data_IF_537049079122
#
_entry.id   IF_537049079122
#
_cell.length_a   1.000
_cell.length_b   1.000
_cell.length_c   1.000
_cell.angle_alpha   90.00
_cell.angle_beta   90.00
_cell.angle_gamma   90.00
#
_symmetry.space_group_name_H-M   'P 1'
#
loop_
_entity.id
_entity.type
_entity.pdbx_description
1 polymer ?
#
# COMPACT_ATOMS: atom_id res chain seq x y z
N UNK A 1 42.66 15.84 -1.91
CA UNK A 1 42.67 14.62 -2.54
C UNK A 1 42.16 15.23 -3.82
N UNK A 2 41.45 15.63 -4.56
CA UNK A 2 41.24 16.41 -5.73
C UNK A 2 41.63 16.75 -6.79
N UNK A 3 42.56 17.76 -6.23
CA UNK A 3 43.82 18.67 -7.13
C UNK A 3 44.52 17.65 -6.88
N UNK A 4 45.04 16.49 -6.75
CA UNK A 4 46.24 15.17 -6.79
C UNK A 4 45.69 14.63 -8.02
N UNK A 5 44.39 13.99 -8.14
CA UNK A 5 43.72 13.08 -9.09
C UNK A 5 43.65 14.18 -10.48
N UNK A 6 42.96 15.19 -10.42
CA UNK A 6 43.35 15.88 -11.78
C UNK A 6 44.47 15.88 -12.31
N UNK A 7 45.87 15.85 -11.07
CA UNK A 7 47.14 16.16 -11.96
C UNK A 7 47.21 15.06 -12.58
N UNK A 8 46.82 13.75 -11.87
CA UNK A 8 47.01 11.90 -12.63
C UNK A 8 46.43 12.14 -13.49
N UNK A 9 45.11 12.50 -13.70
CA UNK A 9 44.55 12.47 -14.80
C UNK A 9 45.30 13.19 -15.90
N UNK A 10 45.22 14.36 -16.15
CA UNK A 10 46.69 15.14 -17.09
C UNK A 10 47.11 14.40 -17.46
N UNK A 11 48.13 14.04 -16.74
CA UNK A 11 49.83 13.49 -16.94
C UNK A 11 49.65 11.86 -17.31
N UNK A 12 48.55 11.28 -17.04
CA UNK A 12 48.78 10.08 -17.31
C UNK A 12 47.48 9.34 -17.93
N UNK A 13 46.43 9.75 -18.39
CA UNK A 13 45.71 9.34 -19.05
C UNK A 13 44.98 10.05 -20.40
N UNK A 14 45.25 11.99 -20.52
CA UNK A 14 44.79 12.25 -21.34
C UNK A 14 46.11 12.56 -22.57
N UNK A 15 45.53 12.04 -23.56
CA UNK A 15 47.21 12.10 -25.00
C UNK A 15 47.33 13.89 -24.55
N UNK A 16 48.70 14.03 -24.65
CA UNK A 16 49.49 14.88 -24.68
C UNK A 16 48.51 16.21 -24.71
N UNK A 17 48.36 17.53 -24.08
CA UNK A 17 47.98 18.41 -24.27
C UNK A 17 46.43 19.40 -23.95
N UNK A 18 45.67 18.07 -23.31
CA UNK A 18 44.34 18.31 -22.80
C UNK A 18 44.13 18.64 -21.46
N UNK A 19 43.49 20.09 -20.93
CA UNK A 19 43.51 19.99 -19.68
C UNK A 19 42.38 19.63 -19.33
N UNK A 20 42.13 18.80 -18.35
CA UNK A 20 41.01 18.72 -17.31
C UNK A 20 40.29 19.24 -17.29
N UNK A 21 38.75 19.25 -17.89
CA UNK A 21 37.96 20.53 -17.71
C UNK A 21 36.80 20.49 -16.75
N UNK A 22 36.29 21.17 -16.08
CA UNK A 22 35.06 20.79 -14.83
C UNK A 22 34.06 21.41 -15.10
N UNK A 23 32.99 20.65 -15.60
CA UNK A 23 31.67 21.40 -15.73
C UNK A 23 31.03 21.20 -14.11
N UNK A 24 30.62 22.09 -13.78
CA UNK A 24 29.35 22.18 -12.91
C UNK A 24 27.62 21.98 -12.98
N UNK A 25 27.33 20.60 -12.31
CA UNK A 25 26.32 19.58 -12.34
C UNK A 25 25.27 20.62 -11.72
N UNK A 26 23.89 21.44 -12.43
CA UNK A 26 22.74 21.80 -11.24
C UNK A 26 22.84 20.84 -10.03
N UNK A 27 22.73 20.96 -9.17
CA UNK A 27 22.49 20.72 -7.98
C UNK A 27 20.39 19.53 -8.34
N UNK A 28 19.77 20.94 -8.54
CA UNK A 28 18.45 20.53 -8.72
C UNK A 28 17.82 19.86 -10.44
N UNK A 29 17.56 18.64 -10.72
CA UNK A 29 17.00 18.04 -11.88
C UNK A 29 15.82 19.17 -12.66
N UNK A 30 15.25 20.17 -12.17
CA UNK A 30 14.43 21.30 -12.69
C UNK A 30 15.44 22.44 -13.07
N UNK A 31 16.84 22.41 -13.22
CA UNK A 31 17.48 23.39 -13.10
C UNK A 31 17.12 23.77 -15.18
N UNK A 32 16.83 25.14 -15.24
CA UNK A 32 17.24 25.93 -16.70
C UNK A 32 18.26 25.03 -17.44
N UNK A 33 19.42 24.85 -16.91
CA UNK A 33 20.72 24.51 -17.26
C UNK A 33 20.68 23.28 -17.87
N UNK A 34 19.85 22.05 -17.57
CA UNK A 34 19.32 21.32 -18.18
C UNK A 34 18.83 21.15 -19.23
N UNK A 35 17.86 22.48 -19.97
CA UNK A 35 16.92 22.85 -20.89
C UNK A 35 17.91 23.67 -21.81
N UNK A 36 19.19 24.24 -21.58
CA UNK A 36 19.92 25.03 -22.74
C UNK A 36 20.15 23.85 -23.64
N UNK A 37 19.55 24.81 -24.95
CA UNK A 37 20.43 24.30 -26.18
C UNK A 37 22.23 23.56 -26.65
N UNK A 38 22.73 24.36 -25.74
CA UNK A 38 24.23 24.65 -25.71
C UNK A 38 24.13 23.57 -24.81
N UNK A 39 23.55 22.94 -23.47
CA UNK A 39 23.85 22.00 -22.58
C UNK A 39 24.30 20.58 -22.97
N UNK A 40 24.72 20.04 -24.09
CA UNK A 40 25.60 18.80 -24.56
C UNK A 40 26.18 19.51 -25.31
N UNK A 41 27.77 19.44 -24.75
CA UNK A 41 29.08 19.59 -25.41
C UNK A 41 29.78 18.52 -26.29
N UNK A 42 30.43 18.97 -26.85
CA UNK A 42 31.60 17.74 -27.53
C UNK A 42 32.70 16.70 -26.86
N UNK A 43 32.25 17.12 -25.44
CA UNK A 43 32.93 16.38 -24.24
C UNK A 43 32.73 15.96 -23.21
N UNK A 44 31.45 16.64 -23.03
CA UNK A 44 30.39 16.53 -21.50
C UNK A 44 28.75 16.47 -22.23
N UNK A 45 28.55 15.16 -21.41
CA UNK A 45 27.11 14.99 -21.84
C UNK A 45 26.32 15.09 -20.39
N UNK A 46 26.97 14.96 -19.72
CA UNK A 46 26.26 15.08 -18.04
C UNK A 46 25.42 15.81 -18.16
N UNK A 47 25.52 17.25 -18.97
CA UNK A 47 23.78 18.01 -18.50
C UNK A 47 22.20 17.76 -19.25
N UNK A 48 22.72 16.16 -19.54
CA UNK A 48 21.54 15.71 -20.34
C UNK A 48 20.51 15.02 -19.09
N UNK A 49 19.43 15.91 -19.20
CA UNK A 49 18.37 15.21 -18.03
C UNK A 49 17.86 14.75 -18.90
N UNK A 50 17.53 13.14 -19.03
CA UNK A 50 16.71 12.39 -19.18
C UNK A 50 15.65 12.25 -19.02
N UNK A 51 14.51 12.92 -17.54
CA UNK A 51 13.63 12.69 -16.44
C UNK A 51 12.72 14.00 -17.24
N UNK A 52 10.97 13.34 -17.70
CA UNK A 52 10.45 14.02 -17.95
C UNK A 52 9.58 14.28 -16.66
N UNK A 53 10.20 14.48 -15.37
CA UNK A 53 9.32 14.79 -14.22
C UNK A 53 9.93 16.10 -14.07
N UNK A 54 11.34 15.95 -13.91
CA UNK A 54 11.89 17.40 -13.63
C UNK A 54 11.87 18.71 -14.83
N UNK A 55 11.80 17.74 -15.97
CA UNK A 55 11.61 18.85 -17.51
C UNK A 55 10.43 19.53 -17.12
N UNK A 56 9.39 19.01 -16.73
CA UNK A 56 8.12 19.30 -16.38
C UNK A 56 8.13 20.45 -15.21
N UNK A 57 8.52 20.26 -14.52
CA UNK A 57 8.43 20.96 -12.64
C UNK A 57 9.03 22.15 -13.11
N UNK A 58 10.36 22.20 -14.01
CA UNK A 58 10.80 23.41 -14.37
C UNK A 58 9.91 24.35 -15.35
N UNK A 59 8.99 23.57 -16.15
CA UNK A 59 8.75 24.56 -16.85
C UNK A 59 7.23 25.05 -15.91
N UNK A 60 6.47 24.35 -15.45
CA UNK A 60 5.32 24.71 -14.28
C UNK A 60 6.08 25.76 -13.28
N UNK A 61 6.92 25.74 -12.30
CA UNK A 61 7.74 26.34 -11.48
C UNK A 61 7.89 27.70 -11.87
N UNK A 62 8.28 27.99 -13.49
CA UNK A 62 8.79 29.05 -13.81
C UNK A 62 7.54 29.75 -14.91
N UNK A 63 6.38 29.05 -14.88
CA UNK A 63 5.25 29.97 -15.60
C UNK A 63 5.75 29.98 -17.10
N UNK A 64 6.35 28.67 -17.66
CA UNK A 64 6.05 28.70 -19.35
C UNK A 64 5.68 27.73 -19.89
N UNK A 65 4.64 26.44 -18.71
CA UNK A 65 4.34 25.51 -19.33
C UNK A 65 2.96 25.56 -20.53
N UNK A 66 2.57 26.29 -20.05
CA UNK A 66 1.43 27.57 -21.26
C UNK A 66 1.94 27.28 -22.83
N UNK A 67 3.37 28.12 -22.98
CA UNK A 67 4.08 27.97 -23.98
C UNK A 67 5.03 27.00 -24.18
N UNK A 68 5.32 26.02 -23.85
CA UNK A 68 5.83 24.86 -23.84
C UNK A 68 4.53 23.77 -24.89
N UNK A 69 3.27 23.79 -24.16
CA UNK A 69 2.38 23.14 -24.70
C UNK A 69 1.59 23.43 -26.14
N UNK A 70 1.77 25.09 -26.27
CA UNK A 70 1.88 25.43 -27.77
C UNK A 70 2.75 24.49 -28.92
N UNK A 71 4.26 24.39 -28.64
CA UNK A 71 5.10 24.41 -29.53
C UNK A 71 5.71 23.11 -28.99
N UNK A 72 5.13 22.03 -28.20
CA UNK A 72 5.68 20.57 -27.94
C UNK A 72 4.70 19.51 -28.84
N UNK A 73 5.68 18.71 -29.43
CA UNK A 73 5.41 17.22 -30.55
C UNK A 73 4.12 16.63 -29.89
N UNK A 74 3.52 16.07 -30.80
CA UNK A 74 2.54 15.27 -30.34
C UNK A 74 2.89 13.74 -29.35
N UNK A 75 4.42 13.47 -29.45
CA UNK A 75 4.74 12.50 -28.96
C UNK A 75 5.44 13.60 -27.73
N UNK A 76 5.72 14.18 -27.47
CA UNK A 76 6.09 14.94 -25.93
C UNK A 76 4.85 15.40 -25.86
N UNK A 77 3.44 15.50 -26.17
CA UNK A 77 2.15 15.64 -25.54
C UNK A 77 1.51 14.48 -25.07
N UNK A 78 1.97 13.08 -25.82
CA UNK A 78 1.53 11.47 -25.61
C UNK A 78 2.48 11.70 -23.85
N UNK A 79 3.12 11.44 -24.46
CA UNK A 79 4.81 11.35 -22.96
C UNK A 79 4.14 11.56 -21.58
N UNK A 80 3.98 13.22 -21.72
CA UNK A 80 3.20 13.71 -20.81
C UNK A 80 1.57 14.00 -19.96
N UNK A 81 0.61 13.24 -20.98
CA UNK A 81 -0.69 12.45 -20.35
C UNK A 81 -0.50 12.10 -19.47
N UNK A 82 0.79 11.13 -18.57
CA UNK A 82 0.12 10.70 -17.51
C UNK A 82 0.12 11.77 -16.40
N UNK A 83 0.87 13.03 -16.45
CA UNK A 83 1.39 14.10 -15.72
C UNK A 83 0.25 15.14 -15.56
N UNK A 84 -0.36 15.49 -16.97
CA UNK A 84 -1.81 15.95 -17.15
C UNK A 84 -3.09 15.30 -17.37
N UNK A 85 -3.26 14.62 -16.00
CA UNK A 85 -4.32 13.93 -16.19
C UNK A 85 -5.67 14.58 -16.77
N UNK A 86 -6.46 14.12 -17.92
CA UNK A 86 -7.74 14.55 -18.53
C UNK A 86 -9.05 14.56 -17.48
N UNK A 87 -9.28 15.68 -16.57
CA UNK A 87 -9.94 15.60 -15.74
C UNK A 87 -11.32 16.14 -16.52
N UNK A 88 -11.47 16.45 -17.83
CA UNK A 88 -12.44 16.41 -18.62
C UNK A 88 -13.52 15.19 -19.02
N UNK A 89 -14.79 15.16 -18.42
CA UNK A 89 -15.85 14.22 -17.84
C UNK A 89 -16.16 13.89 -19.71
N UNK A 90 -15.36 12.67 -19.92
CA UNK A 90 -15.81 11.73 -21.00
C UNK A 90 -17.14 11.20 -20.29
N UNK A 91 -18.44 11.33 -19.68
CA UNK A 91 -19.21 11.03 -19.83
C UNK A 91 -20.13 9.35 -20.56
N UNK A 92 -19.64 9.25 -21.92
CA UNK A 92 -19.63 8.33 -22.61
C UNK A 92 -19.15 7.14 -23.05
N UNK A 93 -19.82 6.63 -21.68
CA UNK A 93 -19.16 5.18 -21.71
C UNK A 93 -19.48 4.62 -23.02
N UNK A 94 -18.98 3.58 -23.54
CA UNK A 94 -19.35 2.99 -24.95
C UNK A 94 -20.63 2.26 -24.45
N UNK A 95 -21.41 2.85 -25.15
CA UNK A 95 -22.89 1.66 -25.55
C UNK A 95 -22.49 0.00 -25.93
N UNK A 96 -21.68 -0.58 -25.53
CA UNK A 96 -21.17 -2.06 -25.76
C UNK A 96 -21.73 -2.42 -24.84
N UNK A 97 -22.29 -4.30 -25.34
CA UNK A 97 -23.37 -5.39 -24.40
C UNK A 97 -21.98 -6.41 -24.27
N UNK A 98 -21.03 -5.43 -23.72
CA UNK A 98 -19.64 -6.19 -23.03
C UNK A 98 -19.60 -5.74 -21.56
N UNK A 99 -20.29 -6.55 -21.32
CA UNK A 99 -20.24 -6.86 -18.96
C UNK A 99 -19.08 -6.77 -18.94
N UNK A 100 -18.12 -5.61 -19.15
CA UNK A 100 -16.94 -5.81 -18.46
C UNK A 100 -16.79 -6.15 -17.33
N UNK A 101 -15.94 -7.19 -16.78
CA UNK A 101 -16.32 -8.04 -15.56
C UNK A 101 -15.15 -6.99 -14.74
N UNK A 102 -15.93 -6.44 -13.59
CA UNK A 102 -14.90 -5.63 -12.71
C UNK A 102 -14.28 -6.64 -11.84
N UNK A 103 -12.87 -5.80 -11.91
CA UNK A 103 -11.85 -6.59 -11.37
C UNK A 103 -11.89 -5.55 -9.51
N UNK A 104 -11.52 -5.94 -8.36
CA UNK A 104 -11.80 -5.79 -7.47
C UNK A 104 -10.77 -6.42 -6.34
N UNK A 105 -9.23 -5.89 -6.05
CA UNK A 105 -8.80 -6.25 -4.88
C UNK A 105 -9.09 -6.21 -3.43
N UNK A 106 -8.55 -7.63 -2.69
CA UNK A 106 -8.89 -6.65 -1.23
C UNK A 106 -7.97 -5.41 -0.47
N UNK A 107 -7.20 -5.05 -0.66
CA UNK A 107 -6.65 -4.30 -0.34
C UNK A 107 -7.59 -2.84 -1.02
N UNK A 108 -8.23 -3.07 -2.06
CA UNK A 108 -9.53 -1.83 -2.40
C UNK A 108 -10.14 -1.72 -1.53
N UNK A 109 -10.86 -2.88 -1.31
CA UNK A 109 -11.96 -3.01 -0.17
C UNK A 109 -11.78 -2.75 1.27
N UNK A 110 -9.88 -3.04 1.57
CA UNK A 110 -9.49 -2.76 3.24
C UNK A 110 -9.48 -1.00 2.67
N UNK A 111 -8.62 -0.19 1.98
CA UNK A 111 -8.73 1.39 1.55
C UNK A 111 -10.25 1.99 1.60
N UNK A 112 -11.28 1.03 1.06
CA UNK A 112 -12.69 1.64 1.11
C UNK A 112 -12.96 1.75 2.48
N UNK A 113 -12.82 0.37 3.44
CA UNK A 113 -13.08 0.63 4.78
C UNK A 113 -12.49 1.57 5.65
N UNK A 114 -11.21 1.77 5.41
CA UNK A 114 -10.32 2.81 6.02
C UNK A 114 -11.13 4.59 5.49
N UNK A 115 -11.08 4.98 4.53
CA UNK A 115 -11.84 5.97 3.90
C UNK A 115 -12.97 5.36 2.60
N UNK A 116 -13.72 5.45 2.98
CA UNK A 116 -14.55 5.14 1.74
C UNK A 116 -14.81 6.52 0.52
N UNK A 117 -14.59 7.43 0.79
CA UNK A 117 -14.80 8.74 -0.52
C UNK A 117 -13.68 9.01 -0.41
N UNK A 118 -12.60 8.60 0.22
CA UNK A 118 -11.50 8.82 -0.72
C UNK A 118 -11.01 7.75 -1.58
N UNK A 119 -10.87 6.31 -1.47
CA UNK A 119 -11.18 5.61 -2.08
C UNK A 119 -12.19 5.26 -3.28
N UNK A 120 -13.49 6.12 -3.39
CA UNK A 120 -14.58 6.31 -4.15
C UNK A 120 -13.56 6.72 -5.37
N UNK A 121 -13.71 7.78 -4.99
CA UNK A 121 -13.00 8.99 -5.75
C UNK A 121 -11.32 8.61 -6.51
N UNK A 122 -11.17 8.12 -5.78
CA UNK A 122 -9.66 7.64 -6.74
C UNK A 122 -9.93 6.79 -7.56
N UNK A 123 -10.76 5.72 -7.18
CA UNK A 123 -11.39 4.84 -8.17
C UNK A 123 -12.29 5.66 -9.03
N UNK A 124 -13.08 6.67 -9.06
CA UNK A 124 -13.72 6.98 -10.35
C UNK A 124 -12.55 8.34 -11.10
N UNK A 125 -11.52 9.03 -10.39
CA UNK A 125 -10.57 9.34 -11.25
C UNK A 125 -9.56 8.91 -12.22
N UNK A 126 -9.88 7.04 -11.88
CA UNK A 126 -8.60 6.73 -12.55
C UNK A 126 -7.36 6.57 -11.54
N UNK A 127 -7.39 6.96 -10.50
CA UNK A 127 -5.62 7.50 -9.64
C UNK A 127 -5.81 5.80 -8.95
N UNK A 128 -5.40 5.03 -9.76
CA UNK A 128 -5.22 3.69 -8.66
C UNK A 128 -3.65 3.60 -8.12
N UNK A 129 -3.09 4.57 -8.41
CA UNK A 129 -1.67 4.59 -7.71
C UNK A 129 -1.61 5.84 -6.99
N UNK A 130 -1.24 6.25 -6.29
CA UNK A 130 -0.23 7.63 -5.63
C UNK A 130 0.75 7.44 -6.59
N UNK A 131 0.47 8.12 -7.58
CA UNK A 131 1.77 8.29 -8.62
C UNK A 131 2.18 9.70 -8.07
N UNK A 132 3.50 8.99 -7.17
CA UNK A 132 4.31 10.45 -7.05
C UNK A 132 4.22 11.39 -7.20
N UNK A 133 3.88 12.82 -7.01
CA UNK A 133 3.21 13.90 -7.44
C UNK A 133 4.97 14.64 -8.16
N UNK A 134 4.59 15.01 -9.62
CA UNK A 134 5.96 16.47 -9.90
C UNK A 134 6.60 17.10 -8.50
N UNK A 135 5.51 17.27 -7.17
CA UNK A 135 6.45 18.22 -6.23
C UNK A 135 7.10 17.32 -5.34
N UNK A 136 5.93 15.86 -5.48
CA UNK A 136 7.13 14.61 -4.29
C UNK A 136 8.24 14.28 -4.77
N UNK A 137 8.46 14.11 -6.25
CA UNK A 137 9.83 13.92 -7.39
C UNK A 137 10.81 14.82 -7.17
N UNK A 138 10.59 16.26 -6.89
CA UNK A 138 11.45 17.53 -6.71
C UNK A 138 11.78 17.39 -4.88
N UNK A 139 10.94 17.10 -4.27
CA UNK A 139 11.61 17.14 -3.22
C UNK A 139 12.34 15.60 -2.67
N UNK A 140 12.31 14.44 -3.55
CA UNK A 140 13.08 14.15 -3.01
C UNK A 140 14.58 14.13 -4.21
N UNK A 141 14.92 15.11 -4.52
CA UNK A 141 15.75 15.39 -5.72
C UNK A 141 17.32 15.78 -3.86
N UNK A 142 16.45 16.85 -3.59
CA UNK A 142 17.96 16.97 -1.89
C UNK A 142 17.68 15.88 -1.28
N UNK A 143 19.42 16.04 -0.68
CA UNK A 143 19.35 14.38 0.67
C UNK A 143 18.36 14.90 1.56
N UNK A 144 18.27 13.90 2.22
CA UNK A 144 16.86 13.64 3.60
C UNK A 144 18.18 14.01 4.43
N UNK A 145 17.38 14.73 5.83
CA UNK A 145 18.26 14.59 6.74
C UNK A 145 18.22 13.86 7.56
N UNK A 146 16.88 12.82 7.44
CA UNK A 146 16.66 11.66 8.26
C UNK A 146 15.76 10.77 6.78
N UNK A 147 15.28 9.35 7.53
CA UNK A 147 14.54 8.81 6.81
C UNK A 147 12.91 8.53 7.06
N UNK A 148 12.22 9.80 6.09
CA UNK A 148 10.75 9.94 6.56
C UNK A 148 9.81 8.63 5.90
N UNK A 149 8.50 8.67 5.81
CA UNK A 149 7.69 7.95 5.46
C UNK A 149 7.51 8.31 3.71
N UNK A 150 7.48 7.49 2.98
CA UNK A 150 7.33 5.39 3.18
C UNK A 150 8.64 5.09 3.21
N UNK A 151 9.61 5.67 3.12
CA UNK A 151 11.14 4.93 3.18
C UNK A 151 11.78 4.63 4.35
N UNK A 152 11.51 5.32 5.23
CA UNK A 152 11.47 4.76 6.81
C UNK A 152 10.80 3.56 7.47
N UNK A 153 9.35 3.23 6.49
CA UNK A 153 8.55 1.94 6.67
C UNK A 153 9.47 0.77 5.98
N UNK A 154 9.72 1.34 4.69
CA UNK A 154 10.41 0.06 3.90
C UNK A 154 12.00 -0.10 4.49
N UNK A 155 12.86 0.45 4.88
CA UNK A 155 13.50 0.26 5.59
C UNK A 155 13.79 -0.79 6.76
N UNK A 156 12.50 -0.59 7.82
CA UNK A 156 11.80 -1.03 8.47
C UNK A 156 11.61 -2.79 8.26
N UNK A 157 10.26 -2.40 7.29
CA UNK A 157 10.01 -3.91 6.84
C UNK A 157 10.54 -4.51 5.93
N UNK A 158 11.22 -4.26 4.88
CA UNK A 158 11.96 -5.16 3.80
C UNK A 158 12.70 -5.84 4.39
N UNK A 159 14.07 -5.58 5.04
CA UNK A 159 14.81 -6.16 5.84
C UNK A 159 13.93 -7.51 6.67
N UNK A 160 13.26 -7.31 6.96
CA UNK A 160 12.35 -8.59 7.69
C UNK A 160 11.80 -9.43 6.84
N UNK A 161 11.52 -8.93 5.60
CA UNK A 161 10.68 -10.11 4.57
C UNK A 161 11.91 -10.95 4.21
N UNK A 162 12.80 -9.99 4.17
CA UNK A 162 14.10 -10.50 3.10
C UNK A 162 14.54 -11.26 4.08
N UNK A 163 14.72 -11.14 5.33
CA UNK A 163 15.22 -12.58 6.10
C UNK A 163 14.32 -13.64 6.40
N UNK A 164 12.53 -13.24 6.33
CA UNK A 164 12.04 -14.28 6.65
C UNK A 164 12.25 -15.46 5.50
N UNK A 165 12.34 -14.56 4.23
CA UNK A 165 12.32 -15.08 2.79
C UNK A 165 13.08 -16.06 3.11
N UNK A 166 14.97 -15.28 3.40
CA UNK A 166 16.18 -16.73 3.70
C UNK A 166 15.76 -17.51 4.52
N UNK A 167 15.32 -17.42 5.89
CA UNK A 167 15.29 -18.47 6.71
C UNK A 167 14.58 -19.80 6.09
N UNK A 168 13.43 -19.55 5.65
CA UNK A 168 12.05 -20.20 5.46
C UNK A 168 12.87 -21.08 3.80
N UNK A 169 13.61 -20.53 3.08
CA UNK A 169 13.97 -20.51 2.09
C UNK A 169 15.26 -21.70 1.77
N UNK A 170 15.39 -22.06 2.39
CA UNK A 170 17.32 -22.53 2.55
C UNK A 170 16.97 -24.18 3.20
N UNK A 171 16.92 -25.19 2.00
CA UNK A 171 16.77 -26.51 1.48
C UNK A 171 18.23 -26.81 1.63
N UNK A 172 19.47 -26.01 1.94
CA UNK A 172 21.12 -26.64 2.85
C UNK A 172 20.85 -26.22 4.00
N UNK A 173 21.33 -27.29 4.75
CA UNK A 173 21.22 -27.06 6.47
C UNK A 173 22.69 -26.14 6.47
N UNK A 174 23.59 -26.25 5.30
CA UNK A 174 25.49 -26.01 5.73
C UNK A 174 25.79 -24.71 5.20
N UNK A 175 24.47 -23.86 5.12
CA UNK A 175 24.99 -22.11 4.86
C UNK A 175 24.66 -21.76 6.28
N UNK A 176 25.53 -20.79 6.83
CA UNK A 176 25.35 -20.24 7.77
C UNK A 176 24.28 -19.05 7.81
N UNK A 177 23.03 -18.87 8.06
CA UNK A 177 21.66 -17.98 7.55
C UNK A 177 21.89 -16.64 7.93
N UNK A 178 22.09 -16.04 7.39
CA UNK A 178 22.16 -14.15 7.19
C UNK A 178 21.76 -13.86 8.86
N UNK A 179 22.08 -12.93 9.07
CA UNK A 179 21.64 -12.45 10.57
C UNK A 179 20.48 -11.52 9.83
N UNK A 180 19.38 -11.00 10.50
CA UNK A 180 18.54 -9.40 10.05
C UNK A 180 19.54 -8.41 9.80
N UNK A 181 20.18 -8.19 10.86
CA UNK A 181 21.18 -7.32 10.73
C UNK A 181 21.86 -6.73 9.47
N UNK A 182 22.57 -8.25 9.14
CA UNK A 182 23.61 -8.32 7.85
C UNK A 182 22.54 -7.69 6.48
N UNK A 183 20.96 -8.47 6.53
CA UNK A 183 20.18 -7.93 5.48
C UNK A 183 19.63 -6.40 5.70
N UNK A 184 19.28 -6.16 6.89
CA UNK A 184 19.65 -4.68 7.01
C UNK A 184 20.25 -3.33 6.56
N UNK A 185 21.75 -3.82 7.14
CA UNK A 185 22.67 -3.41 6.39
C UNK A 185 22.85 -3.29 4.85
N UNK A 186 22.48 -4.00 4.47
CA UNK A 186 22.18 -4.61 2.79
C UNK A 186 21.50 -3.31 2.01
N UNK A 187 20.18 -3.50 2.86
CA UNK A 187 19.00 -2.66 2.51
C UNK A 187 18.98 -1.15 2.51
N UNK A 188 19.91 -0.51 3.59
CA UNK A 188 20.24 0.20 3.96
C UNK A 188 21.31 1.15 3.04
N UNK A 189 21.91 0.19 2.61
CA UNK A 189 23.09 0.59 1.78
C UNK A 189 22.83 0.54 0.15
N UNK A 190 21.78 0.03 -0.05
CA UNK A 190 21.19 0.13 -1.31
C UNK A 190 20.33 1.19 -2.06
N UNK A 191 19.57 1.47 -0.35
CA UNK A 191 18.94 2.70 -0.42
C UNK A 191 19.79 4.12 -0.57
N UNK A 192 20.83 3.64 0.41
CA UNK A 192 22.16 5.39 0.15
C UNK A 192 22.97 5.20 -1.27
N UNK A 193 22.80 4.52 -1.73
CA UNK A 193 23.58 4.30 -3.06
C UNK A 193 22.63 4.70 -4.15
N UNK A 194 21.42 5.44 -3.98
CA UNK A 194 20.40 6.13 -4.30
C UNK A 194 20.03 7.54 -4.23
N UNK A 195 21.20 7.46 -3.20
CA UNK A 195 20.83 9.20 -2.58
C UNK A 195 19.08 9.37 -1.42
N UNK A 196 18.71 8.18 -1.79
CA UNK A 196 17.69 8.27 -0.53
C UNK A 196 17.64 8.09 0.63
N UNK A 197 19.19 8.27 1.56
CA UNK A 197 19.16 8.36 3.16
C UNK A 197 20.37 9.29 3.12
N UNK A 198 19.94 9.51 4.29
CA UNK A 198 20.84 10.69 4.83
C UNK A 198 22.46 10.01 4.68
N UNK A 199 23.37 11.59 4.60
CA UNK A 199 24.88 11.26 4.59
C UNK A 199 25.25 11.33 5.33
N UNK A 200 26.40 10.88 5.69
CA UNK A 200 27.70 11.46 7.19
C UNK A 200 27.00 11.04 8.32
N UNK A 201 27.57 11.85 9.27
CA UNK A 201 26.89 11.51 10.85
C UNK A 201 25.53 11.64 10.58
N UNK A 202 24.65 11.66 10.25
CA UNK A 202 23.32 11.75 10.14
C UNK A 202 22.73 10.55 9.86
N UNK A 203 23.17 10.16 8.38
CA UNK A 203 23.39 8.87 7.61
C UNK A 203 23.65 7.13 9.20
N UNK A 204 24.79 7.69 10.13
CA UNK A 204 24.73 6.91 11.14
C UNK A 204 23.74 7.07 12.21
N UNK A 205 22.98 7.82 12.68
CA UNK A 205 22.48 8.28 13.57
C UNK A 205 20.94 7.20 13.37
N UNK A 206 20.83 7.81 11.77
CA UNK A 206 19.43 7.46 10.63
C UNK A 206 19.78 5.69 10.93
N UNK A 207 20.43 5.28 10.57
CA UNK A 207 20.72 4.03 10.67
C UNK A 207 20.41 3.25 11.63
N UNK A 208 21.14 3.76 12.98
CA UNK A 208 21.13 3.14 14.09
C UNK A 208 20.02 2.79 14.85
N UNK A 209 19.24 4.52 14.68
CA UNK A 209 17.93 3.74 15.50
C UNK A 209 17.35 3.24 14.38
N UNK A 210 17.26 2.99 12.53
CA UNK A 210 16.53 2.20 12.29
C UNK A 210 16.58 0.44 12.23
N UNK A 211 17.77 0.14 12.56
CA UNK A 211 18.17 -1.27 12.57
C UNK A 211 17.94 -1.65 14.35
N UNK A 212 17.76 -0.60 15.67
CA UNK A 212 17.13 -0.73 16.72
C UNK A 212 15.40 -1.35 16.24
N UNK A 213 14.88 -0.68 15.62
CA UNK A 213 13.47 -0.98 15.44
C UNK A 213 13.64 -2.28 14.79
N UNK A 214 13.83 -2.38 13.65
CA UNK A 214 14.34 -4.06 13.42
C UNK A 214 14.54 -5.11 13.80
N UNK A 215 15.76 -4.64 15.21
CA UNK A 215 16.27 -5.70 15.78
C UNK A 215 14.50 -5.85 16.70
N UNK A 216 13.98 -4.62 17.51
CA UNK A 216 12.91 -5.41 17.95
C UNK A 216 11.70 -6.02 17.44
N UNK A 217 11.77 -5.68 16.08
CA UNK A 217 10.40 -6.72 15.63
C UNK A 217 10.66 -8.13 15.60
N UNK A 218 12.23 -8.70 15.00
CA UNK A 218 12.76 -9.88 15.10
C UNK A 218 12.49 -10.19 16.00
N UNK A 219 13.03 -9.54 17.29
CA UNK A 219 12.53 -10.57 18.85
C UNK A 219 11.37 -10.51 19.01
N UNK A 220 10.11 -9.78 18.51
CA UNK A 220 8.48 -10.07 18.65
C UNK A 220 7.96 -10.97 17.47
N UNK A 221 8.91 -11.11 16.99
CA UNK A 221 8.44 -12.24 15.99
C UNK A 221 8.93 -13.66 15.96
N UNK A 222 9.75 -13.83 17.11
CA UNK A 222 10.78 -15.39 17.26
C UNK A 222 9.97 -16.02 17.56
N UNK A 223 8.61 -15.48 18.91
CA UNK A 223 7.88 -17.13 19.22
C UNK A 223 7.21 -17.58 18.04
N UNK A 224 6.50 -16.76 16.64
CA UNK A 224 5.87 -17.33 15.80
C UNK A 224 6.71 -18.21 15.07
N UNK A 225 7.93 -18.26 15.04
CA UNK A 225 9.03 -18.51 14.05
C UNK A 225 9.19 -20.04 14.34
N UNK A 226 9.19 -20.30 15.68
CA UNK A 226 9.28 -21.42 16.14
C UNK A 226 8.23 -22.49 15.59
N UNK A 227 6.73 -21.50 15.74
CA UNK A 227 5.43 -22.29 15.33
C UNK A 227 5.56 -22.77 13.34
N UNK A 228 6.06 -21.73 12.84
CA UNK A 228 6.50 -21.97 11.34
C UNK A 228 7.32 -22.78 11.31
N UNK A 229 8.40 -23.27 11.67
CA UNK A 229 9.08 -24.35 11.91
C UNK A 229 8.85 -25.59 11.98
N UNK A 230 7.90 -25.66 12.92
CA UNK A 230 6.72 -26.71 13.40
C UNK A 230 5.72 -27.14 12.53
N UNK A 231 5.61 -25.97 11.76
CA UNK A 231 4.36 -26.15 10.85
C UNK A 231 4.04 -27.58 9.91
N UNK A 232 3.30 -28.20 10.13
CA UNK A 232 2.95 -29.75 8.89
C UNK A 232 2.72 -28.66 7.50
N UNK A 233 2.48 -27.79 7.07
CA UNK A 233 2.51 -26.96 5.87
C UNK A 233 2.48 -25.42 5.99
N UNK A 234 3.95 -25.16 5.47
CA UNK A 234 3.86 -23.63 5.27
C UNK A 234 3.64 -22.89 3.61
N UNK A 235 3.32 -21.98 3.61
CA UNK A 235 3.43 -21.33 1.99
C UNK A 235 3.42 -19.75 2.70
N UNK A 236 4.72 -19.40 1.72
CA UNK A 236 5.24 -18.08 1.58
C UNK A 236 3.89 -17.19 1.48
N UNK A 237 3.12 -17.16 0.23
CA UNK A 237 1.98 -17.05 0.06
C UNK A 237 1.07 -17.71 -0.57
N UNK A 238 -0.33 -17.14 -0.23
CA UNK A 238 -1.72 -18.06 -0.80
C UNK A 238 -2.30 -17.12 -1.60
N UNK A 239 -2.83 -16.92 -2.50
CA UNK A 239 -3.59 -16.14 -3.59
C UNK A 239 -4.99 -16.77 -4.12
N UNK A 240 -5.76 -15.69 -4.14
CA UNK A 240 -6.83 -15.72 -4.88
C UNK A 240 -7.12 -14.76 -5.95
N UNK A 241 -6.53 -15.16 -7.50
CA UNK A 241 -6.58 -14.77 -8.60
C UNK A 241 -5.15 -14.00 -9.01
N UNK A 242 -5.27 -12.94 -8.83
CA UNK A 242 -3.32 -12.46 -9.31
C UNK A 242 -2.92 -11.88 -8.00
N UNK A 243 -1.92 -11.47 -8.54
CA UNK A 243 -1.07 -11.18 -7.24
C UNK A 243 -1.02 -9.61 -7.58
N UNK A 244 -2.11 -9.24 -6.33
CA UNK A 244 -2.39 -7.68 -5.60
C UNK A 244 -1.66 -6.58 -4.89
N UNK A 245 -0.61 -7.83 -4.19
CA UNK A 245 -0.03 -6.59 -3.13
C UNK A 245 1.78 -6.89 -3.51
N UNK A 246 2.47 -7.58 -2.37
CA UNK A 246 3.54 -7.68 -2.13
C UNK A 246 4.22 -8.35 -3.74
N UNK A 247 5.46 -7.80 -4.44
CA UNK A 247 6.13 -8.78 -5.43
C UNK A 247 6.66 -9.71 -4.78
N UNK A 248 6.03 -10.99 -4.84
CA UNK A 248 6.97 -12.60 -4.37
C UNK A 248 8.17 -12.37 -5.63
N UNK A 249 9.46 -12.43 -5.14
CA UNK A 249 10.40 -12.71 -5.87
C UNK A 249 10.58 -14.27 -6.73
N UNK A 250 10.20 -14.64 -7.46
CA UNK A 250 10.56 -15.98 -8.56
C UNK A 250 11.72 -16.79 -8.24
N UNK A 251 12.67 -16.63 -7.72
CA UNK A 251 13.71 -17.29 -6.98
C UNK A 251 13.45 -17.73 -5.34
N UNK A 252 12.47 -17.77 -4.49
CA UNK A 252 12.36 -18.06 -3.31
C UNK A 252 11.60 -19.76 -3.47
N UNK A 253 12.49 -20.43 -2.88
CA UNK A 253 11.95 -22.09 -2.61
C UNK A 253 11.20 -22.54 -1.79
N UNK A 254 10.12 -21.70 -1.41
CA UNK A 254 9.00 -21.58 -0.87
C UNK A 254 7.75 -21.72 -1.75
N UNK A 255 6.86 -23.00 -0.99
CA UNK A 255 5.31 -23.19 -1.52
C UNK A 255 4.57 -22.03 -1.69
N UNK A 256 4.30 -21.69 -2.84
CA UNK A 256 3.34 -20.63 -3.54
C UNK A 256 1.79 -21.39 -3.59
N UNK A 257 0.26 -21.14 -3.42
CA UNK A 257 -0.84 -22.15 -3.47
C UNK A 257 -1.44 -20.42 -4.33
N UNK A 258 -2.43 -21.01 -5.25
CA UNK A 258 -2.84 -19.85 -6.50
C UNK A 258 -4.39 -21.00 -6.20
N UNK A 259 -5.18 -20.02 -6.05
CA UNK A 259 -6.43 -19.73 -6.27
C UNK A 259 -7.50 -19.41 -7.48
N UNK A 260 -8.18 -19.79 -8.46
CA UNK A 260 -9.04 -19.03 -9.31
C UNK A 260 -9.12 -17.82 -8.64
N UNK A 261 -9.73 -16.58 -9.54
CA UNK A 261 -10.58 -15.42 -8.65
C UNK A 261 -11.77 -15.92 -8.24
N UNK A 262 -12.14 -15.16 -7.24
CA UNK A 262 -13.93 -15.25 -6.98
C UNK A 262 -14.68 -14.45 -7.88
N UNK A 263 -15.21 -14.99 -8.40
CA UNK A 263 -16.86 -14.20 -9.27
C UNK A 263 -17.92 -14.24 -8.31
N UNK A 264 -18.40 -13.03 -8.34
CA UNK A 264 -19.23 -12.29 -7.82
C UNK A 264 -20.24 -11.89 -8.80
N UNK A 265 -22.05 -11.87 -8.62
CA UNK A 265 -22.66 -10.94 -9.24
C UNK A 265 -23.49 -10.17 -8.34
N UNK A 266 -23.28 -8.64 -8.20
CA UNK A 266 -23.78 -8.10 -6.96
C UNK A 266 -24.61 -6.93 -7.81
N UNK A 267 -25.47 -6.27 -7.45
CA UNK A 267 -26.40 -5.28 -7.53
C UNK A 267 -25.73 -4.33 -6.64
N UNK A 268 -25.83 -3.38 -7.89
CA UNK A 268 -24.73 -1.60 -7.32
C UNK A 268 -26.12 -0.33 -8.01
N UNK A 269 -25.67 0.27 -7.26
CA UNK A 269 -26.67 1.97 -7.66
C UNK A 269 -25.67 2.72 -8.74
N UNK A 270 -26.10 2.79 -9.85
CA UNK A 270 -25.34 4.20 -10.56
C UNK A 270 -25.53 5.39 -10.45
N UNK A 271 -24.80 6.48 -11.11
CA UNK A 271 -25.28 7.69 -11.03
C UNK A 271 -26.39 7.96 -11.27
N UNK A 272 -27.20 7.66 -12.07
CA UNK A 272 -28.79 8.02 -12.09
C UNK A 272 -29.82 7.64 -11.26
N UNK A 273 -28.80 6.67 -9.98
CA UNK A 273 -30.43 6.44 -8.98
C UNK A 273 -30.39 4.64 -9.56
N UNK A 274 -30.47 4.15 -10.57
CA UNK A 274 -31.08 3.13 -11.22
C UNK A 274 -29.80 1.70 -10.73
N UNK A 275 -30.82 1.09 -10.27
CA UNK A 275 -30.10 -0.54 -10.03
C UNK A 275 -29.63 -1.37 -11.19
N UNK A 276 -28.12 -1.37 -11.28
CA UNK A 276 -27.40 -2.45 -12.10
C UNK A 276 -27.28 -3.43 -11.48
N UNK A 277 -26.83 -4.60 -12.43
CA UNK A 277 -26.05 -5.65 -12.18
C UNK A 277 -24.46 -5.74 -12.50
N UNK A 278 -23.70 -5.78 -11.95
CA UNK A 278 -22.53 -6.24 -12.27
C UNK A 278 -21.99 -7.60 -11.91
N UNK A 279 -21.28 -8.35 -13.18
CA UNK A 279 -20.09 -8.96 -13.08
C UNK A 279 -18.94 -8.59 -12.30
N UNK A 280 -18.10 -9.09 -11.22
CA UNK A 280 -17.05 -8.91 -10.13
C UNK A 280 -16.13 -9.82 -10.11
N UNK A 281 -15.05 -9.66 -10.26
CA UNK A 281 -13.95 -10.84 -10.18
C UNK A 281 -12.88 -10.14 -8.50
N UNK A 282 -13.19 -11.06 -7.83
CA UNK A 282 -12.10 -10.54 -6.31
C UNK A 282 -11.10 -11.41 -6.14
N UNK A 283 -10.06 -10.62 -6.20
CA UNK A 283 -8.46 -10.64 -5.80
C UNK A 283 -8.32 -10.19 -4.38
N UNK A 284 -7.10 -11.41 -4.22
CA UNK A 284 -6.33 -10.96 -2.97
C UNK A 284 -4.99 -12.03 -2.69
N UNK A 285 -4.28 -11.65 -1.59
CA UNK A 285 -2.87 -12.23 -1.28
C UNK A 285 -2.78 -12.15 0.03
N UNK A 286 -2.23 -13.31 0.84
CA UNK A 286 -1.79 -13.03 1.65
C UNK A 286 -0.47 -14.16 2.38
N UNK A 287 0.72 -13.25 2.84
CA UNK A 287 1.67 -13.62 2.82
C UNK A 287 1.92 -14.79 4.20
N UNK A 288 2.68 -15.36 4.21
CA UNK A 288 3.28 -16.50 5.14
C UNK A 288 1.66 -16.78 6.13
N UNK A 289 1.41 -17.80 5.22
CA UNK A 289 0.21 -18.87 5.67
C UNK A 289 0.84 -20.20 6.12
N UNK A 290 0.23 -20.91 7.06
CA UNK A 290 0.85 -21.99 8.08
C UNK A 290 -0.38 -22.81 8.40
N UNK A 291 -0.14 -24.63 8.36
CA UNK A 291 -1.11 -25.07 8.79
C UNK A 291 -0.05 -25.99 10.11
N UNK A 292 -0.91 -26.01 11.29
CA UNK A 292 -0.31 -26.28 12.27
C UNK A 292 -0.77 -27.97 12.18
N UNK A 293 0.07 -28.65 13.69
CA UNK A 293 -0.21 -30.37 13.31
C UNK A 293 -2.22 -30.45 13.71
N UNK A 294 -2.78 -29.58 14.37
CA UNK A 294 -4.23 -29.83 14.88
C UNK A 294 -4.95 -29.56 13.32
N UNK A 295 -4.38 -28.82 12.38
CA UNK A 295 -4.99 -28.62 10.67
C UNK A 295 -5.73 -27.43 11.61
N UNK A 296 -5.05 -26.31 12.21
CA UNK A 296 -5.53 -24.98 12.19
C UNK A 296 -4.83 -24.07 11.39
N UNK A 297 -5.28 -22.94 10.71
CA UNK A 297 -4.82 -22.22 9.67
C UNK A 297 -4.31 -20.72 10.45
N UNK A 298 -3.04 -20.78 10.34
CA UNK A 298 -2.40 -19.67 11.04
C UNK A 298 -1.94 -18.54 9.70
N UNK A 299 -2.00 -17.29 9.88
CA UNK A 299 -1.07 -16.03 8.98
C UNK A 299 -0.42 -15.04 9.60
N UNK A 300 0.89 -14.93 9.56
CA UNK A 300 1.70 -13.73 9.80
C UNK A 300 1.60 -12.69 9.06
N UNK A 301 1.30 -11.47 10.14
CA UNK A 301 0.75 -10.14 9.25
C UNK A 301 1.97 -9.18 10.16
N UNK A 302 2.68 -8.59 8.98
CA UNK A 302 3.45 -7.63 9.57
C UNK A 302 2.85 -6.45 9.48
N UNK A 303 2.90 -5.57 10.49
CA UNK A 303 1.85 -4.37 10.44
C UNK A 303 3.27 -3.14 10.55
N UNK A 304 4.75 -3.02 11.14
CA UNK A 304 5.05 -2.44 11.70
C UNK A 304 4.59 -1.53 12.64
N UNK A 305 3.67 -1.19 12.93
CA UNK A 305 3.35 0.12 14.16
C UNK A 305 3.91 -0.02 15.31
N UNK A 306 3.73 1.20 15.64
CA UNK A 306 4.00 0.91 16.94
C UNK A 306 2.63 1.19 17.82
N UNK A 307 1.75 0.69 17.71
CA UNK A 307 0.72 0.85 18.53
C UNK A 307 0.51 -0.44 18.92
N UNK A 308 0.36 -0.23 20.42
CA UNK A 308 -0.35 -1.31 21.35
C UNK A 308 -1.76 -1.88 21.29
N UNK A 309 -2.57 -2.32 20.38
CA UNK A 309 -3.52 -2.62 20.47
C UNK A 309 -4.07 -3.27 21.41
N UNK A 310 -5.40 -3.68 22.27
CA UNK A 310 -6.17 -4.28 23.02
C UNK A 310 -7.52 -5.28 22.30
N UNK A 311 -7.90 -4.54 21.30
CA UNK A 311 -8.79 -5.06 19.81
C UNK A 311 -8.33 -4.82 18.39
N UNK A 312 -9.01 -5.86 17.40
CA UNK A 312 -8.55 -5.32 16.27
C UNK A 312 -8.35 -4.16 15.52
N UNK A 313 -7.87 -3.72 15.02
CA UNK A 313 -7.62 -2.69 14.04
C UNK A 313 -7.70 -2.57 12.87
N UNK A 314 -7.57 -1.30 12.16
CA UNK A 314 -7.09 -1.71 10.10
C UNK A 314 -6.41 -2.62 10.10
N UNK A 315 -5.36 -3.02 10.68
CA UNK A 315 -4.52 -3.60 10.05
C UNK A 315 -5.17 -5.24 9.66
N UNK A 316 -6.61 -5.45 10.40
CA UNK A 316 -6.84 -6.75 10.48
C UNK A 316 -7.89 -7.03 9.27
N UNK A 317 -8.54 -5.82 8.51
CA UNK A 317 -8.98 -6.13 7.38
C UNK A 317 -8.83 -6.46 6.18
N UNK A 318 -7.62 -6.83 5.61
CA UNK A 318 -6.85 -7.43 4.58
C UNK A 318 -7.33 -8.74 4.24
N UNK A 319 -6.33 -8.91 5.92
CA UNK A 319 -6.07 -10.50 5.76
C UNK A 319 -7.88 -11.27 6.45
N UNK A 320 -8.62 -10.31 6.83
CA UNK A 320 -9.93 -11.11 7.07
C UNK A 320 -10.85 -11.15 6.04
N UNK A 321 -10.87 -9.78 5.02
CA UNK A 321 -11.29 -10.03 3.63
C UNK A 321 -11.08 -11.26 2.94
N UNK A 322 -9.32 -11.02 3.06
CA UNK A 322 -8.77 -12.60 2.07
C UNK A 322 -9.67 -13.81 2.53
N UNK A 323 -9.51 -14.27 4.25
CA UNK A 323 -10.33 -15.21 4.93
C UNK A 323 -11.62 -15.58 4.26
N UNK A 324 -12.61 -14.68 3.90
CA UNK A 324 -13.75 -14.53 3.60
C UNK A 324 -13.54 -15.00 1.95
N UNK A 325 -13.07 -14.42 1.16
CA UNK A 325 -12.47 -14.67 -0.05
C UNK A 325 -12.44 -16.38 0.01
N UNK A 326 -11.54 -16.73 0.78
CA UNK A 326 -11.10 -18.51 0.74
C UNK A 326 -12.34 -19.17 0.82
N UNK A 327 -13.31 -18.77 2.12
CA UNK A 327 -14.21 -19.42 2.36
C UNK A 327 -15.35 -19.53 1.45
N UNK A 328 -15.77 -18.07 0.72
CA UNK A 328 -16.33 -18.41 -0.36
C UNK A 328 -16.13 -19.16 -1.49
N UNK A 329 -14.77 -19.38 -2.39
CA UNK A 329 -14.33 -20.11 -3.46
C UNK A 329 -14.78 -21.13 -2.90
N UNK A 330 -14.50 -22.43 -4.20
CA UNK A 330 -15.16 -23.45 -4.18
C UNK A 330 -13.48 -24.37 -3.63
N UNK A 331 -13.01 -23.77 -4.04
CA UNK A 331 -11.51 -24.93 -3.94
C UNK A 331 -10.95 -24.45 -2.78
N UNK A 332 -11.13 -22.92 -2.42
CA UNK A 332 -10.46 -22.39 -1.24
C UNK A 332 -10.76 -23.21 -0.12
N UNK A 333 -12.01 -23.19 -0.16
CA UNK A 333 -13.01 -23.65 1.08
C UNK A 333 -13.25 -24.92 1.16
N UNK A 334 -12.36 -25.88 0.06
CA UNK A 334 -12.17 -26.93 0.99
C UNK A 334 -10.76 -27.35 1.69
N UNK A 335 -9.70 -26.13 1.59
CA UNK A 335 -8.74 -26.20 1.76
C UNK A 335 -8.71 -25.45 3.05
N UNK A 336 -8.90 -24.55 3.10
CA UNK A 336 -9.22 -23.54 4.83
C UNK A 336 -10.35 -24.39 5.69
N UNK A 337 -11.30 -24.60 4.91
CA UNK A 337 -12.50 -25.68 5.83
C UNK A 337 -13.20 -24.55 6.80
N UNK A 338 -13.88 -25.92 8.14
CA UNK A 338 -14.59 -24.80 9.29
C UNK A 338 -13.52 -25.09 10.34
N UNK A 339 -12.32 -25.21 10.01
CA UNK A 339 -11.00 -24.93 10.80
C UNK A 339 -10.74 -23.63 11.89
N UNK A 340 -11.08 -22.31 10.94
CA UNK A 340 -11.08 -21.01 11.06
C UNK A 340 -9.46 -20.86 10.88
N UNK A 341 -9.12 -18.80 10.96
CA UNK A 341 -7.66 -18.50 11.22
C UNK A 341 -7.33 -17.85 12.17
N UNK A 342 -6.42 -18.20 12.43
CA UNK A 342 -5.53 -17.27 13.53
C UNK A 342 -4.73 -16.19 12.94
N UNK A 343 -4.45 -15.10 12.84
CA UNK A 343 -3.85 -13.83 12.88
C UNK A 343 -2.97 -13.32 13.90
N UNK A 344 -1.60 -13.82 13.66
CA UNK A 344 -0.67 -13.45 14.20
C UNK A 344 0.10 -12.00 13.92
N UNK A 345 -0.65 -11.19 14.20
CA UNK A 345 -0.07 -9.87 14.28
C UNK A 345 0.76 -9.02 15.00
N UNK A 346 2.17 -8.71 14.18
CA UNK A 346 3.60 -8.10 14.19
C UNK A 346 3.24 -6.84 14.65
N UNK A 347 3.22 -6.18 15.62
CA UNK A 347 2.96 -4.57 16.24
C UNK A 347 4.86 -4.67 16.21
N UNK A 348 4.79 -3.82 16.58
CA UNK A 348 6.93 -3.23 16.86
C UNK A 348 7.05 -3.64 17.97
N UNK A 349 6.70 -3.75 19.47
CA UNK A 349 6.85 -4.15 20.92
C UNK A 349 6.00 -5.31 21.49
N UNK A 350 4.95 -6.10 20.52
CA UNK A 350 4.08 -6.80 20.60
C UNK A 350 3.41 -7.64 19.70
N UNK A 351 3.40 -8.41 20.33
CA UNK A 351 2.58 -9.78 19.17
C UNK A 351 1.04 -9.70 19.77
N UNK A 352 0.05 -9.89 19.18
CA UNK A 352 -0.90 -10.24 19.14
C UNK A 352 -1.76 -11.00 18.41
N UNK A 353 -2.48 -11.87 18.66
CA UNK A 353 -3.04 -13.21 17.80
C UNK A 353 -4.79 -12.69 17.64
N UNK A 354 -5.47 -13.45 16.88
CA UNK A 354 -6.74 -12.90 16.54
C UNK A 354 -7.28 -14.06 15.87
N UNK A 355 -8.21 -14.93 16.80
CA UNK A 355 -8.65 -16.00 15.83
C UNK A 355 -10.32 -15.80 15.19
N UNK A 356 -10.30 -15.86 14.21
CA UNK A 356 -11.49 -15.77 13.34
C UNK A 356 -11.91 -16.85 12.39
N UNK A 357 -13.56 -17.25 12.94
CA UNK A 357 -14.42 -18.23 12.10
C UNK A 357 -15.54 -18.03 11.68
N UNK A 358 -15.24 -18.15 10.24
CA UNK A 358 -16.95 -17.69 9.77
C UNK A 358 -17.51 -18.91 9.14
N UNK A 359 -18.94 -19.10 8.77
CA UNK A 359 -19.51 -19.61 7.91
C UNK A 359 -19.41 -19.15 6.48
N UNK A 360 -19.78 -20.10 5.42
CA UNK A 360 -19.84 -19.89 4.35
C UNK A 360 -20.65 -19.13 3.80
N UNK A 361 -22.04 -18.59 4.39
CA UNK A 361 -22.82 -17.84 3.86
C UNK A 361 -22.60 -16.69 4.27
N UNK A 362 -22.47 -16.01 5.49
CA UNK A 362 -21.76 -15.23 6.12
C UNK A 362 -20.95 -14.72 5.29
N UNK A 363 -19.83 -15.51 4.98
CA UNK A 363 -18.69 -14.75 4.40
C UNK A 363 -19.17 -14.19 2.61
N UNK A 364 -19.92 -15.39 1.96
CA UNK A 364 -20.38 -14.92 1.07
C UNK A 364 -21.11 -13.44 0.87
N UNK A 365 -21.91 -13.08 2.01
CA UNK A 365 -23.37 -12.18 1.84
C UNK A 365 -22.59 -11.08 2.45
N UNK A 366 -21.49 -10.92 3.23
CA UNK A 366 -20.62 -9.59 3.78
C UNK A 366 -19.92 -9.53 2.83
N UNK A 367 -19.72 -10.16 1.70
CA UNK A 367 -18.80 -9.77 0.68
C UNK A 367 -19.70 -9.54 -0.73
N UNK A 368 -20.54 -9.89 -0.67
CA UNK A 368 -21.75 -9.31 -1.83
C UNK A 368 -22.30 -7.39 -1.17
N UNK A 369 -22.38 -7.55 0.25
CA UNK A 369 -22.99 -6.10 0.23
C UNK A 369 -21.64 -5.37 0.46
N UNK A 370 -20.27 -5.66 1.02
CA UNK A 370 -19.33 -4.58 1.09
C UNK A 370 -18.68 -4.11 -0.61
N UNK A 371 -18.57 -4.97 -1.34
CA UNK A 371 -18.77 -4.98 -3.18
C UNK A 371 -19.62 -3.79 -3.28
N UNK A 372 -21.10 -4.40 -3.51
CA UNK A 372 -22.33 -3.44 -3.43
C UNK A 372 -22.31 -1.88 -3.24
N UNK A 373 -21.56 -1.77 -2.04
CA UNK A 373 -21.32 -0.28 -1.19
C UNK A 373 -19.85 0.40 -1.68
N UNK A 374 -19.17 -0.61 -2.35
CA UNK A 374 -18.22 0.07 -3.30
C UNK A 374 -18.28 0.55 -4.63
N UNK A 375 -19.28 -0.26 -5.03
CA UNK A 375 -19.47 -0.03 -6.60
C UNK A 375 -20.19 1.20 -6.78
N UNK A 376 -21.12 1.40 -5.37
CA UNK A 376 -22.06 2.49 -5.50
C UNK A 376 -21.68 3.72 -5.56
N UNK A 377 -22.10 3.89 -7.10
CA UNK A 377 -21.90 5.38 -7.27
C UNK A 377 -22.55 6.96 -7.23
N UNK A 378 -23.93 6.17 -6.98
CA UNK A 378 -25.11 7.15 -6.48
C UNK A 378 -24.25 7.48 -4.82
N UNK A 379 -24.11 6.86 -3.80
CA UNK A 379 -23.73 7.40 -2.53
C UNK A 379 -22.34 7.53 -2.31
N UNK A 380 -21.70 8.83 -1.51
CA UNK A 380 -20.64 9.13 -1.12
C UNK A 380 -20.88 8.84 0.54
N UNK A 381 -20.79 7.97 1.14
CA UNK A 381 -21.22 7.72 2.26
C UNK A 381 -20.18 8.29 3.17
N UNK A 382 -19.88 9.53 3.74
CA UNK A 382 -18.84 9.28 5.22
C UNK A 382 -18.65 8.89 5.70
N UNK A 383 -18.04 7.80 6.11
CA UNK A 383 -18.47 6.48 7.10
C UNK A 383 -16.61 6.14 7.28
N UNK A 384 -15.36 6.79 7.50
CA UNK A 384 -13.91 6.41 7.67
C UNK A 384 -13.93 5.51 9.04
N UNK A 385 -12.91 4.77 9.01
CA UNK A 385 -13.18 3.78 10.17
C UNK A 385 -12.05 4.63 11.27
N UNK A 386 -11.30 5.57 10.95
CA UNK A 386 -10.50 5.62 11.91
C UNK A 386 -11.24 6.80 13.03
N UNK A 387 -12.09 7.64 12.42
CA UNK A 387 -12.94 8.87 12.82
C UNK A 387 -14.29 7.70 13.50
N UNK A 388 -14.62 6.73 13.27
CA UNK A 388 -16.20 5.99 13.71
C UNK A 388 -15.28 5.13 14.89
N UNK A 389 -13.88 4.86 14.92
CA UNK A 389 -13.64 3.94 15.67
C UNK A 389 -12.84 4.88 17.08
N UNK A 390 -12.95 6.52 16.99
CA UNK A 390 -12.63 7.31 18.06
C UNK A 390 -13.90 7.98 18.50
N UNK A 391 -15.49 8.02 18.05
CA UNK A 391 -16.48 8.06 18.63
C UNK A 391 -16.61 7.55 20.06
N UNK A 392 -17.59 8.03 20.67
CA UNK A 392 -18.39 7.45 21.83
C UNK A 392 -19.09 6.18 21.79
N UNK A 393 -19.57 6.71 20.63
CA UNK A 393 -20.71 5.54 20.47
C UNK A 393 -20.03 4.77 19.03
N UNK A 394 -19.62 3.40 19.46
CA UNK A 394 -18.63 2.55 18.00
C UNK A 394 -20.02 1.52 17.72
N UNK A 395 -20.45 1.21 16.44
CA UNK A 395 -21.54 0.70 16.14
C UNK A 395 -21.55 -0.85 16.47
N UNK A 396 -20.25 -1.25 15.93
CA UNK A 396 -19.97 -2.46 16.02
C UNK A 396 -19.61 -3.14 17.09
N UNK A 397 -19.61 -2.23 18.15
CA UNK A 397 -19.64 -2.60 19.78
C UNK A 397 -21.19 -2.78 20.53
N UNK A 398 -22.08 -2.18 19.91
CA UNK A 398 -23.38 -2.06 20.04
C UNK A 398 -24.05 -3.57 20.47
N UNK A 399 -24.13 -3.99 20.84
CA UNK A 399 -25.35 -5.23 21.31
C UNK A 399 -26.63 -4.72 20.48
N UNK A 400 -27.02 -5.69 19.62
CA UNK A 400 -27.85 -5.71 19.00
C UNK A 400 -29.33 -5.66 19.57
N UNK A 401 -29.47 -6.17 20.94
CA UNK A 401 -30.52 -5.91 21.97
C UNK A 401 -30.80 -4.02 22.73
N UNK A 402 -29.59 -4.10 22.32
CA UNK A 402 -29.84 -2.38 22.94
C UNK A 402 -29.93 -1.23 21.86
N UNK A 403 -29.85 -1.29 20.84
CA UNK A 403 -29.79 -0.56 19.57
C UNK A 403 -31.73 0.00 19.47
N UNK A 404 -31.35 1.51 20.21
CA UNK A 404 -32.19 2.12 20.00
C UNK A 404 -32.16 3.40 19.14
N UNK A 405 -33.80 3.96 18.92
CA UNK A 405 -33.07 5.24 17.69
C UNK A 405 -32.36 6.28 18.31
N UNK A 406 -32.43 6.83 19.49
CA UNK A 406 -31.59 7.67 20.66
C UNK A 406 -30.33 7.39 20.14
N UNK A 407 -29.61 5.94 20.17
CA UNK A 407 -28.48 5.45 19.63
C UNK A 407 -27.85 6.24 18.61
N UNK A 408 -28.96 5.88 17.76
CA UNK A 408 -28.42 5.86 16.13
C UNK A 408 -28.18 7.69 15.88
N UNK A 409 -28.95 8.05 16.25
CA UNK A 409 -29.08 9.92 16.54
C UNK A 409 -28.31 10.69 16.97
N UNK A 410 -27.93 10.10 17.91
CA UNK A 410 -26.59 10.13 19.10
C UNK A 410 -24.96 10.18 18.10
N UNK A 411 -24.94 9.10 17.67
CA UNK A 411 -24.19 8.46 16.56
C UNK A 411 -24.01 9.58 15.75
N UNK A 412 -25.24 9.82 14.84
CA UNK A 412 -25.14 10.52 13.79
C UNK A 412 -24.51 11.75 14.17
N UNK A 413 -25.02 12.87 14.99
CA UNK A 413 -24.58 13.96 15.77
C UNK A 413 -23.30 13.96 16.15
N UNK A 414 -22.64 12.64 16.36
CA UNK A 414 -21.02 12.87 16.99
C UNK A 414 -20.30 12.69 15.23
N UNK A 415 -21.10 12.05 14.57
CA UNK A 415 -20.16 11.94 13.43
C UNK A 415 -20.06 13.06 12.45
N UNK A 416 -21.19 14.06 12.51
CA UNK A 416 -21.47 14.98 11.86
C UNK A 416 -19.94 16.64 12.47
N UNK A 417 -20.47 16.03 13.71
CA UNK A 417 -19.47 16.96 14.24
C UNK A 417 -17.82 16.26 14.04
N UNK A 418 -17.61 15.34 13.87
CA UNK A 418 -15.97 15.04 13.53
C UNK A 418 -15.96 15.26 12.22
N UNK A 419 -17.00 15.47 11.00
CA UNK A 419 -16.79 15.73 9.88
C UNK A 419 -16.49 17.11 9.80
N UNK A 420 -17.77 18.05 10.75
CA UNK A 420 -17.10 19.46 10.67
C UNK A 420 -15.66 19.63 11.32
N UNK A 421 -14.74 19.10 11.48
CA UNK A 421 -13.44 19.83 12.13
C UNK A 421 -12.47 18.45 10.76
N UNK A 422 -12.95 17.35 9.82
CA UNK A 422 -11.99 17.57 8.39
C UNK A 422 -11.47 18.47 7.85
N UNK A 423 -10.47 18.80 7.37
CA UNK A 423 -9.59 19.57 6.47
C UNK A 423 -9.17 18.79 5.72
N UNK A 424 -9.49 18.19 4.88
CA UNK A 424 -9.26 17.08 3.85
C UNK A 424 -9.72 17.49 2.40
N UNK A 425 -8.64 18.73 1.57
CA UNK A 425 -9.13 18.94 0.34
C UNK A 425 -10.12 18.17 -0.46
N UNK A 426 -10.06 16.53 -0.66
CA UNK A 426 -10.48 15.59 -1.50
C UNK A 426 -11.99 15.41 -0.70
N UNK A 427 -12.27 14.92 0.69
CA UNK A 427 -13.46 15.32 1.23
C UNK A 427 -14.43 16.61 1.00
N UNK A 428 -14.04 17.79 1.07
CA UNK A 428 -14.35 18.83 0.75
C UNK A 428 -15.39 19.56 -0.81
N UNK A 429 -14.14 18.65 -1.68
CA UNK A 429 -14.57 18.81 -3.42
C UNK A 429 -15.60 18.18 -3.48
N UNK A 430 -15.36 16.51 -2.64
CA UNK A 430 -16.50 15.54 -3.14
C UNK A 430 -18.04 16.06 -2.42
N UNK A 431 -17.66 16.59 -1.06
CA UNK A 431 -18.72 16.91 -0.71
C UNK A 431 -19.81 15.52 0.02
N UNK A 432 -19.44 14.51 0.71
CA UNK A 432 -19.91 13.30 1.14
C UNK A 432 -21.24 13.71 2.04
N UNK A 433 -21.93 12.75 1.72
CA UNK A 433 -23.22 12.69 3.01
C UNK A 433 -22.79 11.60 3.77
N UNK A 434 -23.38 12.18 5.18
CA UNK A 434 -23.90 10.97 6.38
C UNK A 434 -25.26 10.61 5.99
N UNK A 435 -25.26 9.56 5.83
CA UNK A 435 -26.51 8.63 5.58
C UNK A 435 -27.83 8.57 6.92
N UNK A 436 -28.70 8.55 6.40
CA UNK A 436 -29.83 8.17 7.42
C UNK A 436 -29.45 7.15 8.53
N UNK A 437 -28.85 6.11 7.54
CA UNK A 437 -28.85 4.72 8.71
C UNK A 437 -27.37 4.51 8.59
N UNK A 438 -26.21 5.68 8.61
CA UNK A 438 -24.74 5.94 8.92
C UNK A 438 -24.59 4.55 10.13
N UNK A 439 -25.07 4.03 11.32
CA UNK A 439 -25.26 3.84 12.31
C UNK A 439 -25.13 1.92 11.98
N UNK A 440 -25.98 1.74 10.63
CA UNK A 440 -26.40 0.30 10.64
C UNK A 440 -25.47 0.08 9.18
N UNK A 441 -25.29 0.83 8.68
CA UNK A 441 -24.19 0.92 7.42
C UNK A 441 -22.45 0.76 8.30
N UNK A 442 -22.32 1.61 9.26
CA UNK A 442 -21.10 1.43 9.88
C UNK A 442 -21.04 -0.29 10.50
N UNK A 443 -22.25 -0.57 11.15
CA UNK A 443 -22.08 -1.99 12.06
C UNK A 443 -22.11 -3.17 11.23
N UNK A 444 -22.88 -3.16 10.05
CA UNK A 444 -22.67 -3.65 8.78
C UNK A 444 -21.12 -3.99 8.59
N UNK A 445 -20.26 -3.16 8.08
CA UNK A 445 -18.82 -2.59 7.66
C UNK A 445 -18.42 -3.08 8.89
N UNK A 446 -18.31 -2.88 10.06
CA UNK A 446 -17.36 -3.48 10.97
C UNK A 446 -17.26 -4.70 11.71
N UNK A 447 -18.91 -4.92 12.37
CA UNK A 447 -18.86 -5.61 13.14
C UNK A 447 -18.17 -7.14 12.72
N UNK A 448 -17.89 -7.84 11.99
CA UNK A 448 -17.16 -9.26 11.11
C UNK A 448 -15.38 -8.50 11.87
N UNK A 449 -15.12 -7.91 11.69
CA UNK A 449 -14.01 -7.73 12.05
C UNK A 449 -13.49 -7.80 13.48
N UNK A 450 -14.27 -7.84 14.56
CA UNK A 450 -14.53 -7.70 15.91
C UNK A 450 -15.09 -9.13 16.30
N UNK A 451 -15.35 -9.75 15.74
CA UNK A 451 -16.00 -10.86 16.17
C UNK A 451 -15.29 -11.80 16.07
N UNK A 452 -14.43 -11.56 17.03
CA UNK A 452 -13.32 -12.78 17.30
C UNK A 452 -13.62 -13.65 18.59
N UNK A 453 -12.68 -14.93 18.33
CA UNK A 453 -12.94 -15.95 19.42
C UNK A 453 -11.80 -15.87 20.07
N UNK A 454 -12.19 -15.27 21.52
CA UNK A 454 -10.67 -15.41 22.79
C UNK A 454 -10.25 -16.49 23.16
N UNK A 455 -9.08 -16.13 22.68
CA UNK A 455 -8.26 -17.70 23.12
C UNK A 455 -7.31 -16.72 24.18
N UNK A 456 -7.92 -16.15 25.48
CA UNK A 456 -7.22 -16.14 26.60
C UNK A 456 -6.15 -16.95 26.54
N UNK A 457 -4.73 -16.93 27.22
CA UNK A 457 -3.67 -17.50 27.22
C UNK A 457 -3.79 -18.83 28.83
#
# INVERSE_FOLDING_TARGET
MVNQLKHYVEQEIFPNSQSFQISEIPLAGSSERFLDTEAISTWSDVLLNYSTADRLAYYRANRLWEKFNQNASADDLKRLKRFDPDLSFDMVKPAGDDREVERITSKQLKRFLEDPVRQKTQRHLGLYEEEETIEDLILCEDEPFFSEFPLDYYLKMDPIKRWLDTLFSSQNTDIAKPEPEDIYNLVYYECRRKSQTPEGAFAEIDKNELRGHVCQIVETINPVIEQMQSAKKLYRAVFVGEQTDEHIPSGINLDLKRFSPLSLTVQTTNHTSETVTCDVELHGQLPWVWQDSDNRWHALILTGSGKKPKEPDKYVFDPVIFYLLCLTGKESCQLIGTSGITLHMVYREILVEWTYKFDQETARMYLVDLVSDYLNQAMAAWLPFEIISKLSIQPHKVPDDKIDDLIREHFILELEDAYSEVDDYLIRITRPTIPLDAFDMAKGRFKLFFDIRSVHP
#
